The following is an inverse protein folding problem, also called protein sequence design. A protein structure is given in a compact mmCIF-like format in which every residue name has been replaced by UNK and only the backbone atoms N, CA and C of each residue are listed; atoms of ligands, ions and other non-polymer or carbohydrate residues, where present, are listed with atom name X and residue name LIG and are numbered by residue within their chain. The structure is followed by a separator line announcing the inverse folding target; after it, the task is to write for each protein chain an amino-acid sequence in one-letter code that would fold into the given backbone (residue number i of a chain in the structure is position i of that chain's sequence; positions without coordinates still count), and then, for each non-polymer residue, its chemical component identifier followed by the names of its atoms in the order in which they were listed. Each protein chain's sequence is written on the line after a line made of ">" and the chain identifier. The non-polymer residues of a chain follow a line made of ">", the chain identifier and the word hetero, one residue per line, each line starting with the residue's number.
data_IF_114620276904
#
_entry.id   IF_114620276904
#
_cell.length_a   1.000
_cell.length_b   1.000
_cell.length_c   1.000
_cell.angle_alpha   90.00
_cell.angle_beta   90.00
_cell.angle_gamma   90.00
#
_symmetry.space_group_name_H-M   'P 1'
#
loop_
_entity.id
_entity.type
_entity.pdbx_description
1 polymer ?
#
# COMPACT_ATOMS: atom_id res chain seq x y z
N UNK A 1 2.68 9.64 -26.39
CA UNK A 1 2.31 8.17 -27.02
C UNK A 1 3.19 7.67 -25.35
N UNK A 2 2.25 7.32 -24.52
CA UNK A 2 2.69 7.08 -23.48
C UNK A 2 2.91 5.94 -23.11
N UNK A 3 4.22 5.22 -22.41
CA UNK A 3 4.24 3.88 -22.38
C UNK A 3 3.55 3.43 -21.44
N UNK A 4 2.50 2.60 -21.72
CA UNK A 4 1.96 1.40 -20.36
C UNK A 4 2.83 1.17 -19.67
N UNK A 5 3.01 1.89 -17.83
CA UNK A 5 3.95 1.69 -17.21
C UNK A 5 3.67 0.18 -16.44
N UNK A 6 4.24 -0.55 -16.96
CA UNK A 6 4.14 -1.89 -16.83
C UNK A 6 4.63 -2.25 -15.28
N UNK A 7 5.63 -1.60 -14.63
CA UNK A 7 6.24 -1.97 -13.63
C UNK A 7 6.14 -1.08 -12.56
N UNK A 8 6.18 -1.30 -11.17
CA UNK A 8 6.41 -0.46 -10.08
C UNK A 8 7.53 -0.13 -9.56
N UNK A 9 7.73 1.23 -9.56
CA UNK A 9 9.03 1.85 -9.66
C UNK A 9 9.19 2.32 -8.14
N UNK A 10 10.55 2.13 -7.46
CA UNK A 10 10.05 1.76 -5.84
C UNK A 10 11.89 2.28 -5.66
N UNK A 11 11.76 3.71 -5.11
CA UNK A 11 13.16 4.08 -4.48
C UNK A 11 13.16 3.76 -3.59
N UNK A 12 14.85 3.46 -3.85
CA UNK A 12 15.82 2.81 -2.77
C UNK A 12 16.77 3.79 -1.97
N UNK A 13 16.30 4.55 -1.75
CA UNK A 13 17.48 6.02 -0.97
C UNK A 13 18.64 5.73 -1.70
N UNK A 14 19.45 5.15 -2.26
CA UNK A 14 20.98 5.28 -3.64
C UNK A 14 20.50 6.27 -4.37
N UNK A 15 21.73 7.28 -3.53
CA UNK A 15 21.50 8.73 -4.24
C UNK A 15 23.14 8.76 -4.81
N UNK A 16 24.14 7.99 -4.78
CA UNK A 16 25.52 7.98 -4.99
C UNK A 16 26.34 6.58 -5.10
N UNK A 17 26.78 6.27 -6.16
CA UNK A 17 27.47 7.29 -7.13
C UNK A 17 26.30 7.58 -8.37
N UNK A 18 25.41 7.30 -8.10
CA UNK A 18 24.33 7.79 -9.07
C UNK A 18 22.92 7.31 -7.95
N UNK A 19 21.77 8.15 -8.91
CA UNK A 19 20.31 7.70 -8.34
C UNK A 19 20.25 6.44 -8.87
N UNK A 20 19.63 5.38 -7.73
CA UNK A 20 19.33 3.87 -8.63
C UNK A 20 17.60 3.41 -7.85
N UNK A 21 17.27 3.79 -8.57
CA UNK A 21 15.60 3.07 -8.57
C UNK A 21 15.27 1.45 -8.43
N UNK A 22 14.37 0.85 -7.64
CA UNK A 22 13.93 -0.64 -8.03
C UNK A 22 12.82 -0.29 -8.90
N UNK A 23 13.03 -2.06 -9.52
CA UNK A 23 11.27 -2.09 -10.24
C UNK A 23 11.14 -3.85 -10.26
N UNK A 24 10.30 -3.42 -9.99
CA UNK A 24 9.44 -5.10 -9.86
C UNK A 24 8.57 -4.99 -10.81
N UNK A 25 8.51 -6.07 -11.55
CA UNK A 25 7.81 -6.29 -13.31
C UNK A 25 6.30 -6.69 -12.48
N UNK A 26 5.32 -6.26 -12.96
CA UNK A 26 4.07 -6.80 -12.77
C UNK A 26 3.53 -7.85 -12.71
N UNK A 27 4.51 -9.36 -13.32
CA UNK A 27 4.36 -10.09 -13.56
C UNK A 27 4.53 -11.18 -12.04
N UNK A 28 5.62 -10.50 -11.49
CA UNK A 28 6.17 -10.69 -10.12
C UNK A 28 5.02 -9.94 -8.89
N UNK A 29 4.67 -8.63 -9.32
CA UNK A 29 2.81 -8.30 -8.40
C UNK A 29 2.22 -9.92 -8.57
N UNK A 30 2.00 -9.94 -9.71
CA UNK A 30 0.48 -10.57 -10.07
C UNK A 30 1.08 -11.96 -9.02
N UNK A 31 1.72 -12.46 -9.36
CA UNK A 31 2.61 -14.00 -8.88
C UNK A 31 2.31 -14.01 -7.07
N UNK A 32 2.95 -12.60 -6.95
CA UNK A 32 3.09 -12.68 -5.43
C UNK A 32 2.07 -12.39 -4.72
N UNK A 33 0.91 -11.07 -5.27
CA UNK A 33 -0.22 -10.50 -4.75
C UNK A 33 -1.70 -10.39 -5.37
N UNK A 34 -1.61 -11.89 -6.41
CA UNK A 34 -2.88 -12.10 -6.72
C UNK A 34 -2.73 -13.46 -7.70
N UNK A 35 -1.84 -14.45 -6.90
CA UNK A 35 -2.40 -15.92 -7.01
C UNK A 35 -1.86 -16.21 -8.47
N UNK A 36 -1.20 -15.32 -9.00
CA UNK A 36 -1.14 -15.26 -10.52
C UNK A 36 -2.00 -14.78 -11.71
N UNK A 37 -3.20 -13.95 -11.53
CA UNK A 37 -4.12 -13.31 -11.80
C UNK A 37 -3.64 -12.34 -12.58
N UNK A 38 -4.09 -12.23 -13.87
CA UNK A 38 -3.97 -10.88 -15.00
C UNK A 38 -4.46 -9.60 -14.33
N UNK A 39 -4.34 -8.87 -13.38
CA UNK A 39 -4.67 -7.72 -12.51
C UNK A 39 -3.78 -6.66 -13.41
N UNK A 40 -4.33 -5.52 -14.01
CA UNK A 40 -3.33 -4.59 -14.38
C UNK A 40 -2.69 -4.04 -13.34
N UNK A 41 -1.44 -3.66 -13.07
CA UNK A 41 -0.80 -2.36 -12.26
C UNK A 41 -1.52 -2.11 -10.94
N UNK A 42 -2.16 -0.70 -12.23
CA UNK A 42 -3.33 0.19 -11.45
C UNK A 42 -4.55 -0.75 -10.23
N UNK A 43 -5.06 -2.06 -10.84
CA UNK A 43 -5.65 -2.19 -9.95
C UNK A 43 -4.98 -2.74 -8.69
N UNK A 44 -4.09 -3.47 -8.73
CA UNK A 44 -3.04 -4.15 -8.08
C UNK A 44 -2.45 -2.74 -7.17
N UNK A 45 -1.96 -1.98 -7.40
CA UNK A 45 -1.46 -1.08 -6.64
C UNK A 45 -2.81 -0.06 -5.56
N UNK A 46 -3.81 -0.13 -6.34
CA UNK A 46 -5.33 0.07 -5.96
C UNK A 46 -5.37 -0.90 -4.72
N UNK A 47 -5.49 -2.12 -4.46
CA UNK A 47 -5.91 -3.04 -3.81
C UNK A 47 -4.65 -2.97 -2.84
N UNK A 48 -4.14 -2.63 -2.69
CA UNK A 48 -2.44 -3.13 -1.72
C UNK A 48 -1.59 -1.93 -1.32
N UNK A 49 -2.67 -0.33 -1.69
CA UNK A 49 -2.23 0.80 -1.35
C UNK A 49 -0.72 0.70 -1.58
N UNK A 50 -0.65 0.58 -2.46
CA UNK A 50 1.02 1.24 -3.35
C UNK A 50 1.16 2.30 -4.07
N UNK A 51 0.60 3.32 -3.53
CA UNK A 51 0.73 4.72 -3.45
C UNK A 51 2.54 5.49 -3.15
N UNK A 52 2.70 6.27 -4.26
CA UNK A 52 3.66 7.58 -3.72
C UNK A 52 3.64 7.60 -2.55
N UNK A 53 4.83 7.65 -1.66
CA UNK A 53 5.01 7.87 -0.43
C UNK A 53 4.64 6.08 0.83
N UNK A 54 4.00 5.25 -0.17
CA UNK A 54 3.74 4.17 0.85
C UNK A 54 5.48 3.24 0.94
N UNK A 55 5.81 3.31 2.01
CA UNK A 55 6.80 2.69 2.45
C UNK A 55 6.81 0.67 2.25
N UNK A 56 7.65 0.51 1.66
CA UNK A 56 7.73 -1.05 0.99
C UNK A 56 8.40 -1.49 1.05
N UNK A 57 8.86 -2.66 1.76
CA UNK A 57 9.67 -3.66 1.79
C UNK A 57 10.00 -4.72 0.12
N UNK A 58 11.38 -4.36 0.22
CA UNK A 58 11.50 -5.16 -1.51
C UNK A 58 12.83 -6.01 -1.32
N UNK A 59 13.07 -7.26 -1.84
CA UNK A 59 14.32 -7.79 -2.38
C UNK A 59 15.34 -7.52 -3.58
N UNK A 60 15.80 -7.01 -3.74
CA UNK A 60 16.70 -6.54 -5.18
C UNK A 60 17.50 -8.12 -5.78
N UNK A 61 17.09 -8.29 -7.06
CA UNK A 61 17.22 -9.24 -7.55
C UNK A 61 18.63 -8.78 -8.19
N UNK A 62 19.24 -10.26 -8.72
CA UNK A 62 20.54 -10.18 -9.49
C UNK A 62 20.02 -9.74 -11.42
N UNK A 63 19.32 -8.76 -11.35
CA UNK A 63 19.00 -7.89 -12.93
C UNK A 63 19.64 -6.74 -12.37
N UNK A 64 20.14 -5.97 -12.98
CA UNK A 64 20.82 -4.62 -12.91
C UNK A 64 20.94 -3.79 -14.42
N UNK A 65 20.24 -2.93 -14.74
CA UNK A 65 20.42 -2.11 -15.91
C UNK A 65 20.91 -0.96 -15.83
N UNK A 66 22.01 -0.59 -15.56
CA UNK A 66 22.82 0.57 -15.33
C UNK A 66 22.71 1.81 -16.00
N UNK A 67 22.52 1.68 -17.63
CA UNK A 67 21.76 2.38 -18.36
C UNK A 67 21.05 3.22 -18.01
N UNK A 68 20.16 2.78 -17.52
CA UNK A 68 18.74 3.20 -17.04
C UNK A 68 18.33 3.74 -15.52
N UNK A 69 19.87 3.06 -14.77
CA UNK A 69 19.56 3.48 -13.48
C UNK A 69 18.78 2.59 -12.79
N UNK A 70 18.62 1.67 -12.91
CA UNK A 70 17.58 0.56 -12.86
C UNK A 70 18.02 -0.36 -11.83
N UNK A 71 17.61 -1.33 -11.17
CA UNK A 71 17.75 -2.58 -10.45
C UNK A 71 16.37 -3.50 -10.58
N UNK A 72 15.99 -4.83 -10.46
CA UNK A 72 15.53 -5.79 -10.69
C UNK A 72 15.03 -5.67 -9.39
N UNK A 73 13.52 -5.61 -8.94
CA UNK A 73 13.07 -6.33 -7.70
C UNK A 73 12.11 -7.09 -7.38
N UNK A 74 11.41 -7.95 -6.40
CA UNK A 74 10.43 -8.24 -5.90
C UNK A 74 9.94 -7.65 -4.34
N UNK A 75 9.10 -8.14 -4.01
CA UNK A 75 8.07 -7.74 -2.83
C UNK A 75 9.31 -8.82 -2.03
N UNK A 76 9.64 -8.68 -0.56
CA UNK A 76 10.38 -8.90 -0.21
C UNK A 76 9.23 -10.17 0.74
N UNK A 77 9.54 -11.14 1.49
CA UNK A 77 9.22 -12.08 2.37
C UNK A 77 8.68 -11.08 3.41
N UNK A 78 8.88 -10.48 3.84
CA UNK A 78 8.84 -9.43 5.32
C UNK A 78 6.86 -8.62 4.52
N UNK A 79 7.52 -7.89 3.10
CA UNK A 79 6.16 -7.25 2.90
C UNK A 79 5.06 -8.42 2.21
N UNK A 80 5.29 -9.33 2.10
CA UNK A 80 4.40 -10.51 1.49
C UNK A 80 3.78 -10.57 2.82
N UNK A 81 4.44 -10.82 4.12
CA UNK A 81 3.54 -11.42 5.19
C UNK A 81 2.41 -10.46 6.21
N UNK A 82 3.35 -8.95 5.65
CA UNK A 82 2.06 -7.63 6.31
C UNK A 82 0.89 -7.69 5.52
N UNK A 83 1.01 -7.94 4.14
CA UNK A 83 -0.17 -8.25 3.62
C UNK A 83 -0.80 -9.01 4.13
N UNK A 84 -0.34 -10.38 3.88
CA UNK A 84 -0.75 -11.70 4.44
C UNK A 84 -1.67 -11.65 6.03
N UNK A 85 -1.07 -10.85 6.87
CA UNK A 85 -1.73 -10.49 8.22
C UNK A 85 -2.59 -9.35 7.98
N UNK A 86 -2.45 -8.50 7.01
CA UNK A 86 -3.75 -7.71 7.10
C UNK A 86 -5.16 -8.55 6.29
N UNK A 87 -4.68 -9.28 5.57
CA UNK A 87 -5.90 -10.04 5.24
C UNK A 87 -6.41 -11.28 5.65
N UNK A 88 -5.74 -11.36 6.06
CA UNK A 88 -6.12 -12.44 7.36
C UNK A 88 -7.31 -12.08 8.46
N UNK A 89 -6.61 -10.77 9.03
CA UNK A 89 -7.54 -10.00 9.81
C UNK A 89 -8.70 -10.11 9.69
N UNK A 90 -8.97 -9.82 8.53
CA UNK A 90 -10.42 -8.96 7.95
C UNK A 90 -11.01 -7.72 8.52
N UNK A 91 -9.94 -7.07 9.15
CA UNK A 91 -10.03 -5.77 9.42
C UNK A 91 -9.73 -4.64 8.37
N UNK A 92 -10.83 -3.81 7.77
CA UNK A 92 -10.37 -2.83 7.42
C UNK A 92 -9.18 -1.45 7.86
N UNK A 93 -7.92 -1.40 7.06
CA UNK A 93 -7.42 -0.13 7.09
C UNK A 93 -7.47 0.84 6.51
N UNK A 94 -7.16 2.01 6.93
CA UNK A 94 -7.45 3.29 6.83
C UNK A 94 -5.14 3.37 6.59
N UNK A 95 -5.18 3.67 5.25
CA UNK A 95 -3.52 3.74 5.43
C UNK A 95 -3.68 5.69 4.67
N UNK A 96 -2.70 6.27 5.65
CA UNK A 96 -2.67 7.91 5.59
C UNK A 96 -1.15 8.23 5.11
N UNK A 97 -1.04 8.68 4.31
CA UNK A 97 0.52 9.18 3.78
C UNK A 97 0.18 10.68 3.93
N UNK A 98 1.32 11.52 4.15
CA UNK A 98 1.43 12.86 4.46
C UNK A 98 1.05 13.65 5.78
N UNK A 99 0.42 13.06 6.94
CA UNK A 99 0.54 13.27 8.61
C UNK A 99 0.94 12.55 9.18
N UNK A 100 1.01 13.38 10.03
CA UNK A 100 1.76 12.82 11.73
C UNK A 100 0.40 12.31 12.51
N UNK A 101 1.04 11.58 13.10
CA UNK A 101 0.48 10.62 14.10
C UNK A 101 -0.67 11.63 15.06
N UNK A 102 -0.22 12.94 15.62
CA UNK A 102 -0.68 13.62 16.15
C UNK A 102 -2.20 14.13 15.29
N UNK A 103 -1.56 14.57 14.28
CA UNK A 103 -2.60 14.87 13.00
C UNK A 103 -3.66 13.73 12.91
N UNK A 104 -4.02 12.78 12.41
CA UNK A 104 -4.46 11.56 12.78
C UNK A 104 -4.93 11.17 13.82
N UNK A 105 -4.84 10.97 14.95
CA UNK A 105 -5.70 11.01 15.94
C UNK A 105 -6.44 12.19 16.31
N UNK A 106 -5.44 13.44 15.73
CA UNK A 106 -6.92 15.24 15.94
C UNK A 106 -8.03 14.60 15.08
N UNK A 107 -7.66 14.22 13.82
CA UNK A 107 -8.88 13.97 12.90
C UNK A 107 -9.84 12.59 13.11
N UNK A 108 -9.49 12.02 13.88
CA UNK A 108 -10.34 10.69 14.22
C UNK A 108 -10.97 11.11 15.52
N UNK A 109 -10.57 11.93 15.94
CA UNK A 109 -10.85 12.56 17.25
C UNK A 109 -12.24 13.17 17.15
N UNK A 110 -12.15 14.36 16.62
CA UNK A 110 -12.90 16.01 15.67
C UNK A 110 -14.16 15.15 15.15
N UNK A 111 -13.89 14.01 14.16
CA UNK A 111 -14.93 13.40 13.50
C UNK A 111 -15.42 12.63 14.62
N UNK A 112 -15.25 12.19 15.58
CA UNK A 112 -16.33 11.48 16.59
C UNK A 112 -15.67 9.92 16.35
N UNK A 113 -14.97 8.97 15.56
CA UNK A 113 -14.87 8.31 15.00
C UNK A 113 -13.44 7.23 16.37
N UNK A 114 -13.58 7.44 17.34
CA UNK A 114 -12.11 7.37 18.26
C UNK A 114 -13.05 5.41 18.60
N UNK A 115 -14.58 5.90 18.31
CA UNK A 115 -15.36 4.13 18.68
C UNK A 115 -14.82 3.30 17.53
N UNK A 116 -14.25 3.94 16.22
CA UNK A 116 -14.58 2.98 15.12
C UNK A 116 -13.01 2.33 14.80
N UNK A 117 -11.81 3.31 15.15
CA UNK A 117 -10.70 2.64 15.30
C UNK A 117 -10.57 1.83 16.35
N UNK A 118 -9.49 0.45 16.11
CA UNK A 118 -8.50 -0.28 17.19
C UNK A 118 -7.18 0.58 17.23
N UNK A 119 -6.88 0.79 16.42
CA UNK A 119 -5.48 1.68 16.86
C UNK A 119 -4.51 2.24 15.63
N UNK A 120 -3.95 2.68 16.06
CA UNK A 120 -2.86 3.35 15.03
C UNK A 120 -1.57 3.29 14.59
N UNK A 121 -1.30 2.39 13.61
CA UNK A 121 0.36 1.83 13.87
C UNK A 121 0.96 2.56 12.48
N UNK A 122 2.21 3.06 12.89
CA UNK A 122 3.24 4.29 12.14
C UNK A 122 4.19 3.33 11.50
N UNK A 123 4.78 3.38 10.23
CA UNK A 123 5.58 2.82 9.26
C UNK A 123 6.79 4.17 9.59
N UNK A 124 6.25 4.99 9.18
CA UNK A 124 7.29 6.43 9.34
C UNK A 124 6.55 7.79 10.23
N UNK A 125 7.43 9.25 9.88
CA UNK A 125 6.48 10.17 10.60
C UNK A 125 5.79 10.50 9.98
N UNK A 126 5.44 10.28 8.81
CA UNK A 126 3.91 10.94 7.53
C UNK A 126 3.05 9.86 7.25
N UNK A 127 3.54 8.77 8.04
CA UNK A 127 3.23 7.55 6.77
C UNK A 127 2.00 6.30 8.24
N UNK A 128 1.02 6.41 8.34
CA UNK A 128 0.26 5.93 9.71
C UNK A 128 -0.71 4.57 8.69
N UNK A 129 -1.19 3.63 9.99
CA UNK A 129 -2.49 3.18 9.31
C UNK A 129 -3.60 3.05 10.28
N UNK A 130 -4.36 3.13 10.58
CA UNK A 130 -5.53 3.37 11.16
C UNK A 130 -6.09 1.65 10.50
N UNK A 131 -6.30 1.14 12.03
CA UNK A 131 -7.10 -0.14 11.97
C UNK A 131 -8.60 -0.15 12.61
N UNK A 132 -9.35 -0.44 11.05
CA UNK A 132 -10.95 -0.10 11.58
C UNK A 132 -11.16 -1.45 12.64
N UNK A 133 -12.40 -0.93 13.09
CA UNK A 133 -12.93 -1.95 14.24
C UNK A 133 -13.89 -2.49 13.48
N UNK A 134 -14.33 -3.83 13.49
CA UNK A 134 -15.67 -4.59 12.74
C UNK A 134 -15.95 -3.88 12.84
N UNK A 135 -16.92 -3.92 11.52
CA UNK A 135 -18.26 -3.58 11.43
C UNK A 135 -17.68 -2.21 10.47
N UNK A 136 -16.38 -1.41 10.26
CA UNK A 136 -16.20 0.13 10.51
C UNK A 136 -15.37 -0.48 8.84
N UNK A 137 -15.72 0.17 7.56
CA UNK A 137 -15.18 0.45 6.42
C UNK A 137 -13.91 1.36 6.37
N UNK A 138 -13.00 1.21 5.63
CA UNK A 138 -11.52 2.37 5.53
C UNK A 138 -12.55 3.65 4.64
N UNK A 139 -13.16 2.71 3.68
CA UNK A 139 -13.70 4.23 2.46
C UNK A 139 -15.14 4.39 3.30
N UNK A 140 -15.62 4.35 4.22
CA UNK A 140 -16.46 4.93 4.65
C UNK A 140 -15.90 6.26 6.20
N UNK A 141 -14.99 5.98 6.75
CA UNK A 141 -13.83 6.91 7.08
C UNK A 141 -13.55 8.02 6.70
N UNK A 142 -12.85 7.73 5.36
CA UNK A 142 -12.52 8.50 4.12
C UNK A 142 -12.89 9.92 3.96
N UNK A 143 -14.42 10.53 4.30
CA UNK A 143 -15.00 11.08 4.05
C UNK A 143 -14.95 12.11 5.07
N UNK A 144 -15.07 11.28 5.97
CA UNK A 144 -14.75 11.92 7.46
C UNK A 144 -14.08 12.41 8.09
N UNK A 145 -12.57 11.82 8.10
CA UNK A 145 -11.45 12.06 7.90
C UNK A 145 -10.18 12.91 6.97
N UNK A 146 -10.92 13.18 6.00
CA UNK A 146 -10.51 13.81 4.84
C UNK A 146 -10.36 15.79 4.94
N UNK A 147 -11.41 15.72 5.33
CA UNK A 147 -11.52 17.23 5.76
C UNK A 147 -10.38 17.86 6.97
N UNK A 148 -9.93 17.25 7.87
CA UNK A 148 -9.33 17.20 8.47
C UNK A 148 -7.51 16.71 8.41
N UNK A 149 -7.89 16.43 7.12
CA UNK A 149 -6.08 15.51 6.73
C UNK A 149 -6.07 15.78 5.35
N UNK A 150 -6.57 17.03 5.18
CA UNK A 150 -6.34 17.63 3.51
C UNK A 150 -5.43 17.52 2.82
N UNK A 151 -4.13 17.68 3.21
CA UNK A 151 -2.82 17.17 2.64
C UNK A 151 -2.38 15.75 2.66
N UNK A 152 -2.85 14.93 3.10
CA UNK A 152 -2.80 13.49 3.29
C UNK A 152 -3.54 12.72 2.19
N UNK A 153 -2.57 12.01 1.59
CA UNK A 153 -3.75 10.71 0.76
C UNK A 153 -4.10 9.71 1.71
N UNK A 154 -5.11 9.59 1.46
CA UNK A 154 -6.43 8.59 2.37
C UNK A 154 -6.41 7.31 1.31
N UNK A 155 -5.69 6.15 1.85
CA UNK A 155 -6.35 4.88 0.80
C UNK A 155 -7.00 3.56 1.49
N UNK A 156 -7.46 3.05 1.46
CA UNK A 156 -8.71 2.12 1.87
C UNK A 156 -8.20 0.66 1.39
N UNK A 157 -7.17 0.21 2.68
CA UNK A 157 -7.31 -1.57 2.39
C UNK A 157 -7.93 -2.38 2.74
N UNK A 158 -8.80 -2.95 2.32
CA UNK A 158 -10.07 -3.92 2.61
C UNK A 158 -9.97 -5.03 2.04
N UNK A 159 -9.32 -6.34 2.84
CA UNK A 159 -9.39 -7.36 2.82
C UNK A 159 -10.71 -8.49 2.63
N UNK A 160 -11.64 -7.71 1.84
CA UNK A 160 -13.19 -8.53 1.24
C UNK A 160 -12.75 -7.94 0.11
N UNK A 161 -12.52 -6.70 -0.16
CA UNK A 161 -12.15 -6.25 -1.77
C UNK A 161 -11.03 -6.81 -2.17
N UNK A 162 -10.16 -7.46 -1.78
CA UNK A 162 -8.77 -8.00 -1.98
C UNK A 162 -8.80 -9.84 -2.55
N UNK A 163 -9.55 -9.93 -1.49
CA UNK A 163 -10.05 -11.68 -1.70
C UNK A 163 -11.21 -11.86 -2.97
N UNK A 164 -12.40 -10.79 -3.19
CA UNK A 164 -13.25 -10.64 -4.25
C UNK A 164 -12.33 -10.52 -5.40
N UNK A 165 -11.04 -9.79 -5.91
CA UNK A 165 -10.41 -9.34 -7.05
C UNK A 165 -9.64 -10.93 -6.76
N UNK A 166 -8.90 -11.82 -6.06
CA UNK A 166 -8.11 -12.31 -6.05
C UNK A 166 -8.62 -13.85 -5.76
N UNK A 167 -10.08 -13.98 -5.53
CA UNK A 167 -10.79 -15.39 -5.04
C UNK A 167 -10.96 -16.39 -6.32
N UNK A 168 -10.39 -17.51 -6.38
CA UNK A 168 -10.42 -18.11 -8.07
C UNK A 168 -11.87 -18.42 -7.66
N UNK A 169 -12.84 -18.72 -8.82
CA UNK A 169 -13.94 -19.25 -9.46
C UNK A 169 -13.33 -20.50 -8.80
N UNK A 170 -14.48 -20.91 -7.31
CA UNK A 170 -14.43 -22.48 -7.22
C UNK A 170 -14.95 -23.48 -8.05
N UNK A 171 -14.08 -24.00 -8.42
CA UNK A 171 -14.50 -25.63 -9.02
C UNK A 171 -15.17 -26.30 -8.48
#
# INVERSE_FOLDING_TARGET
>A
TGERQQDLSVDIGVYSPRIYDATIPLENLQAQLADGKELPLQRIAELFCLYDFMPVHIKVTNEVKPKQARVGAELSETQFSIFSQWISSSLDRLIVLGATGSQVERAIRISGHNRDVVQIDAFGLLEHTVICKLGTDAAGLMPRLGPHLYKATLAPFSPRKIRQAIARPFF
#
